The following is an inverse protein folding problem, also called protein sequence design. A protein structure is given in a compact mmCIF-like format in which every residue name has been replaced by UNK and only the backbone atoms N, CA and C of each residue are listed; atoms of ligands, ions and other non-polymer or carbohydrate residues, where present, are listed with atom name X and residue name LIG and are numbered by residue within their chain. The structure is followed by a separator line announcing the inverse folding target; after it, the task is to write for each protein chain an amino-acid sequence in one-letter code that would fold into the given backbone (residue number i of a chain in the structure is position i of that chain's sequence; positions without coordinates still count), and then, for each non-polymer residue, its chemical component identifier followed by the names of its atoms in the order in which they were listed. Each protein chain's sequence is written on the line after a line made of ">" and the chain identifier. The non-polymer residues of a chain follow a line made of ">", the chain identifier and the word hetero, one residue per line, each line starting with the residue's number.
data_IF_381056418742
#
_entry.id   IF_381056418742
#
_cell.length_a   1.000
_cell.length_b   1.000
_cell.length_c   1.000
_cell.angle_alpha   90.00
_cell.angle_beta   90.00
_cell.angle_gamma   90.00
#
_symmetry.space_group_name_H-M   'P 1'
#
loop_
_entity.id
_entity.type
_entity.pdbx_description
1 polymer ?
#
# COMPACT_ATOMS: atom_id res chain seq x y z
N UNK A 1 0.91 1.97 17.99
CA UNK A 1 -0.02 2.49 16.56
C UNK A 1 0.96 3.99 16.54
N UNK A 2 1.63 4.23 15.80
CA UNK A 2 2.03 5.04 15.19
C UNK A 2 1.81 5.84 14.19
N UNK A 3 1.36 6.82 14.02
CA UNK A 3 0.95 8.17 12.76
C UNK A 3 1.77 9.17 12.40
N UNK A 4 1.74 9.51 10.96
CA UNK A 4 2.48 10.62 10.99
C UNK A 4 3.89 10.24 10.33
N UNK A 5 4.18 8.51 9.94
CA UNK A 5 5.14 8.06 9.76
C UNK A 5 5.58 8.26 8.35
N UNK A 6 6.61 9.52 8.03
CA UNK A 6 7.10 9.67 6.93
C UNK A 6 5.75 10.76 6.24
N UNK A 7 5.35 10.96 6.43
CA UNK A 7 3.69 11.74 5.97
C UNK A 7 2.22 11.24 6.90
N UNK A 8 1.58 11.00 6.15
CA UNK A 8 0.41 10.27 6.19
C UNK A 8 0.37 8.60 6.71
N UNK A 9 1.49 7.88 6.83
CA UNK A 9 1.86 6.66 7.00
C UNK A 9 1.48 5.96 8.63
N UNK A 10 0.79 5.34 8.37
CA UNK A 10 0.54 4.54 9.68
C UNK A 10 0.99 3.03 9.74
N UNK A 11 1.54 2.73 11.44
CA UNK A 11 2.27 1.58 11.53
C UNK A 11 1.67 1.00 12.77
N UNK A 12 1.43 -0.48 12.63
CA UNK A 12 0.58 -1.13 13.56
C UNK A 12 1.80 -2.03 14.46
N UNK A 13 1.87 -2.31 15.75
CA UNK A 13 2.51 -3.08 15.66
C UNK A 13 1.58 -4.38 16.52
N UNK A 14 2.23 -5.83 16.19
CA UNK A 14 1.15 -6.54 17.10
C UNK A 14 2.30 -7.94 17.29
N UNK A 15 1.96 -8.81 18.69
CA UNK A 15 2.71 -9.47 19.35
C UNK A 15 3.75 -9.44 20.25
N UNK A 16 4.77 -9.74 20.19
CA UNK A 16 5.76 -9.76 21.39
C UNK A 16 6.69 -8.51 21.30
N UNK A 17 6.90 -7.91 20.19
CA UNK A 17 7.55 -6.83 20.18
C UNK A 17 9.30 -7.30 20.38
N UNK A 18 9.46 -8.75 20.10
CA UNK A 18 10.71 -9.25 20.16
C UNK A 18 10.99 -9.63 18.75
N UNK A 19 11.98 -9.85 18.83
CA UNK A 19 12.42 -11.05 17.41
C UNK A 19 12.23 -12.34 17.48
N UNK A 20 11.97 -12.42 15.88
CA UNK A 20 11.63 -12.11 14.59
C UNK A 20 10.69 -10.90 14.53
N UNK A 21 10.73 -10.11 13.43
CA UNK A 21 9.85 -9.44 13.33
C UNK A 21 9.68 -9.06 11.46
N UNK A 22 8.34 -9.06 11.33
CA UNK A 22 7.98 -9.27 10.38
C UNK A 22 6.90 -7.69 9.46
N UNK A 23 7.16 -7.67 8.39
CA UNK A 23 6.42 -6.76 7.85
C UNK A 23 5.33 -7.06 6.86
N UNK A 24 3.92 -6.99 7.15
CA UNK A 24 2.66 -6.96 6.39
C UNK A 24 2.34 -5.47 5.59
N UNK A 25 2.85 -5.30 4.72
CA UNK A 25 2.16 -3.84 3.54
C UNK A 25 1.02 -3.43 3.27
N UNK A 26 0.50 -2.89 3.08
CA UNK A 26 -0.75 -2.28 2.18
C UNK A 26 -0.25 -0.66 1.61
N UNK A 27 -0.25 -0.31 0.65
CA UNK A 27 -0.50 1.21 -0.18
C UNK A 27 -1.90 1.78 0.23
N UNK A 28 -2.06 3.02 0.36
CA UNK A 28 -3.67 3.54 0.89
C UNK A 28 -3.78 5.07 0.36
N UNK A 29 -3.02 4.80 -1.12
CA UNK A 29 -3.37 6.52 -1.38
C UNK A 29 -4.33 5.90 -2.70
N UNK A 30 -4.95 6.83 -3.15
CA UNK A 30 -5.65 7.13 -4.50
C UNK A 30 -5.03 7.90 -5.63
N UNK A 31 -6.01 7.63 -6.69
CA UNK A 31 -5.14 7.95 -7.91
C UNK A 31 -6.15 9.21 -8.79
N UNK A 32 -5.79 10.19 -9.31
CA UNK A 32 -6.31 11.26 -9.72
C UNK A 32 -6.85 11.20 -11.19
N UNK A 33 -8.22 10.19 -10.92
CA UNK A 33 -8.60 9.37 -12.00
C UNK A 33 -10.32 9.63 -11.58
N UNK A 34 -11.16 10.50 -12.23
CA UNK A 34 -12.66 9.74 -12.18
C UNK A 34 -13.12 8.38 -12.11
N UNK A 35 -14.09 8.42 -11.16
CA UNK A 35 -14.61 6.64 -10.62
C UNK A 35 -15.46 6.15 -11.74
N UNK A 36 -15.08 5.08 -12.48
CA UNK A 36 -15.82 4.53 -14.02
C UNK A 36 -16.72 3.26 -13.62
N UNK A 37 -17.89 3.11 -13.34
CA UNK A 37 -18.30 1.77 -13.01
C UNK A 37 -18.56 0.93 -14.95
N UNK A 38 -18.14 0.40 -15.36
CA UNK A 38 -17.90 -0.51 -16.93
C UNK A 38 -19.49 -0.90 -16.63
N UNK A 39 -19.85 -0.77 -18.22
CA UNK A 39 -21.91 -1.26 -18.39
C UNK A 39 -21.70 -2.68 -18.04
N UNK A 40 -20.87 -3.93 -18.13
CA UNK A 40 -20.66 -4.79 -17.90
C UNK A 40 -20.71 -5.26 -16.52
N UNK A 41 -20.96 -4.35 -15.44
CA UNK A 41 -20.82 -4.46 -13.88
C UNK A 41 -21.93 -4.38 -13.70
N UNK A 42 -23.03 -5.37 -12.94
CA UNK A 42 -24.40 -5.35 -12.44
C UNK A 42 -24.37 -4.16 -11.22
N UNK A 43 -25.63 -3.17 -11.58
CA UNK A 43 -25.69 -2.03 -10.82
C UNK A 43 -25.78 -3.06 -9.11
N UNK A 44 -26.64 -3.84 -9.14
CA UNK A 44 -26.14 -5.05 -7.71
C UNK A 44 -24.66 -5.13 -6.82
N UNK A 45 -23.52 -5.26 -8.21
CA UNK A 45 -22.23 -5.32 -7.48
C UNK A 45 -21.58 -4.00 -7.05
N UNK A 46 -22.45 -3.05 -7.50
CA UNK A 46 -21.68 -1.26 -7.24
C UNK A 46 -22.30 -1.41 -5.51
N UNK A 47 -21.38 -1.88 -4.88
CA UNK A 47 -22.03 -1.52 -3.33
C UNK A 47 -21.32 0.33 -2.88
N UNK A 48 -20.59 0.87 -3.16
CA UNK A 48 -20.03 1.85 -2.96
C UNK A 48 -19.65 2.62 -4.48
N UNK A 49 -19.47 4.28 -4.50
CA UNK A 49 -18.31 4.79 -5.09
C UNK A 49 -17.82 6.08 -4.75
N UNK A 50 -16.65 6.75 -4.80
CA UNK A 50 -16.11 7.61 -4.76
C UNK A 50 -16.71 8.73 -4.66
N UNK A 51 -16.60 9.86 -3.53
CA UNK A 51 -17.42 10.72 -3.60
C UNK A 51 -16.67 11.96 -3.77
N UNK A 52 -15.29 11.84 -4.16
CA UNK A 52 -14.58 12.90 -4.63
C UNK A 52 -14.72 13.15 -5.92
N UNK A 53 -14.92 14.00 -6.54
CA UNK A 53 -14.33 14.43 -8.15
C UNK A 53 -13.70 14.05 -8.47
N UNK A 54 -13.11 13.29 -9.75
CA UNK A 54 -11.79 13.25 -10.58
C UNK A 54 -10.94 12.46 -9.67
N UNK A 55 -11.73 11.54 -8.11
CA UNK A 55 -10.80 10.67 -7.98
C UNK A 55 -11.11 9.29 -7.41
N UNK A 56 -10.27 7.71 -7.55
CA UNK A 56 -11.01 6.88 -7.31
C UNK A 56 -9.84 5.55 -6.62
N UNK A 57 -9.78 4.92 -5.95
CA UNK A 57 -9.29 3.81 -5.96
C UNK A 57 -8.96 3.16 -7.18
N UNK A 58 -8.30 3.35 -8.32
CA UNK A 58 -8.40 2.45 -9.32
C UNK A 58 -7.83 1.59 -9.35
N UNK A 59 -6.43 1.64 -8.98
CA UNK A 59 -6.17 0.38 -8.36
C UNK A 59 -6.11 -0.36 -7.21
N UNK A 60 -7.28 -0.06 -6.38
CA UNK A 60 -7.33 -1.35 -5.45
C UNK A 60 -7.00 -0.99 -3.97
N UNK A 61 -6.06 0.16 -3.72
CA UNK A 61 -5.57 0.11 -2.62
C UNK A 61 -6.42 0.29 -1.37
N UNK A 62 -7.44 0.86 -1.69
CA UNK A 62 -8.38 0.64 -0.54
C UNK A 62 -9.08 -1.08 -0.16
N UNK A 63 -8.79 -2.40 -1.15
CA UNK A 63 -8.55 -3.57 -0.87
C UNK A 63 -7.82 -3.89 -0.04
N UNK A 64 -6.65 -3.22 -0.44
CA UNK A 64 -5.27 -3.63 0.23
C UNK A 64 -5.20 -3.52 1.50
N UNK A 65 -5.74 -2.00 2.05
CA UNK A 65 -5.92 -1.07 3.39
C UNK A 65 -6.62 -2.34 3.86
N UNK A 66 -8.27 -2.49 3.47
CA UNK A 66 -9.05 -3.64 4.06
C UNK A 66 -8.84 -4.55 4.34
N UNK A 67 -7.67 -5.58 3.24
CA UNK A 67 -7.18 -6.76 3.60
C UNK A 67 -6.22 -7.06 4.72
N UNK A 68 -5.65 -5.54 4.97
CA UNK A 68 -4.23 -5.65 5.91
C UNK A 68 -5.30 -5.44 7.78
N UNK A 69 -5.94 -4.57 7.23
CA UNK A 69 -7.19 -4.33 8.84
C UNK A 69 -7.81 -6.07 9.00
N UNK A 70 -8.24 -6.67 8.00
CA UNK A 70 -8.63 -7.69 8.72
C UNK A 70 -7.50 -8.76 9.10
N UNK A 71 -6.23 -8.76 8.60
CA UNK A 71 -5.21 -9.26 9.26
C UNK A 71 -4.82 -8.98 9.98
N UNK A 72 -5.10 -7.53 10.45
CA UNK A 72 -4.95 -7.01 12.10
C UNK A 72 -5.51 -7.51 12.68
N UNK A 73 -7.20 -7.70 12.52
CA UNK A 73 -7.94 -8.42 13.33
C UNK A 73 -7.98 -9.49 13.64
N UNK A 74 -7.72 -10.64 12.84
CA UNK A 74 -7.59 -11.90 13.15
C UNK A 74 -6.00 -12.17 13.83
N UNK A 75 -4.74 -11.72 13.78
CA UNK A 75 -3.84 -11.55 14.27
C UNK A 75 -4.03 -11.41 16.37
N UNK A 76 -4.88 -10.21 16.39
CA UNK A 76 -5.37 -9.37 17.54
C UNK A 76 -6.25 -10.63 18.15
N UNK A 77 -7.39 -11.22 17.26
CA UNK A 77 -8.31 -12.31 17.73
C UNK A 77 -7.47 -13.71 18.37
N UNK A 78 -6.83 -14.23 17.88
CA UNK A 78 -5.94 -14.94 17.87
C UNK A 78 -5.03 -14.98 19.23
N UNK A 79 -4.65 -13.61 19.66
CA UNK A 79 -3.63 -13.43 20.50
C UNK A 79 -4.67 -13.09 21.82
N UNK A 80 -5.63 -12.49 21.64
CA UNK A 80 -7.03 -12.82 23.22
C UNK A 80 -7.24 -13.76 23.28
N UNK A 81 -7.23 -14.97 22.41
CA UNK A 81 -7.46 -16.53 22.35
C UNK A 81 -6.60 -17.03 23.20
N UNK A 82 -5.85 -17.33 22.87
CA UNK A 82 -4.37 -17.87 22.89
C UNK A 82 -3.08 -16.46 23.24
N UNK A 83 -2.76 -16.41 24.47
CA UNK A 83 -1.36 -15.26 24.36
C UNK A 83 -0.23 -15.66 23.87
N UNK A 84 -0.14 -17.12 24.00
CA UNK A 84 0.81 -18.20 23.67
C UNK A 84 1.09 -17.81 21.86
N UNK A 85 0.13 -17.32 21.21
CA UNK A 85 0.24 -17.45 20.07
C UNK A 85 1.17 -16.30 18.69
N UNK A 86 0.89 -15.15 19.90
CA UNK A 86 2.48 -14.56 18.94
C UNK A 86 3.79 -14.24 20.01
N UNK A 87 4.24 -14.79 21.13
CA UNK A 87 5.14 -14.85 21.92
C UNK A 87 6.45 -15.03 20.85
N UNK A 88 6.54 -16.03 19.98
CA UNK A 88 7.50 -16.33 19.20
C UNK A 88 8.28 -14.84 18.21
N UNK A 89 7.27 -13.57 17.80
CA UNK A 89 7.73 -12.85 17.33
C UNK A 89 6.76 -11.01 17.48
N UNK A 90 6.85 -10.60 16.35
CA UNK A 90 6.38 -9.67 15.88
C UNK A 90 5.82 -9.44 14.94
N UNK A 91 4.73 -8.75 14.53
CA UNK A 91 4.33 -8.12 13.08
C UNK A 91 4.37 -6.64 12.95
N UNK A 92 4.82 -6.29 12.14
CA UNK A 92 4.80 -5.18 11.87
C UNK A 92 3.81 -4.90 10.76
N UNK A 93 2.22 -3.78 10.76
CA UNK A 93 1.44 -3.48 10.49
C UNK A 93 1.49 -2.25 9.27
N UNK A 94 2.24 -1.99 7.93
CA UNK A 94 2.48 -0.72 7.62
C UNK A 94 1.91 -0.44 6.44
N UNK A 95 0.72 0.59 6.73
CA UNK A 95 -0.01 1.16 5.66
C UNK A 95 0.83 2.50 5.38
N UNK A 96 1.04 2.09 3.55
CA UNK A 96 1.98 3.20 3.00
C UNK A 96 1.83 4.24 2.51
N UNK A 97 1.96 5.29 2.02
CA UNK A 97 1.04 6.26 1.39
C UNK A 97 2.14 6.45 0.20
N UNK A 98 1.24 6.98 -0.85
CA UNK A 98 2.22 7.38 -1.71
C UNK A 98 2.82 6.50 -2.78
N UNK A 99 2.47 5.92 -3.29
CA UNK A 99 2.72 4.33 -4.00
C UNK A 99 2.60 4.83 -5.15
N UNK A 100 1.72 5.86 -5.74
CA UNK A 100 1.71 6.06 -6.97
C UNK A 100 2.85 7.14 -7.79
N UNK A 101 3.96 6.84 -7.24
CA UNK A 101 5.18 7.46 -8.03
C UNK A 101 5.63 8.42 -6.95
N UNK A 102 5.28 9.00 -5.81
CA UNK A 102 5.51 9.78 -4.91
C UNK A 102 6.59 9.63 -3.54
N UNK A 103 7.08 7.99 -3.77
CA UNK A 103 7.97 7.29 -3.01
C UNK A 103 7.95 7.69 -1.42
N UNK A 104 6.40 7.13 -1.25
CA UNK A 104 5.85 7.28 0.15
C UNK A 104 6.62 6.05 1.20
N UNK A 105 7.53 4.93 0.69
CA UNK A 105 8.12 3.77 1.20
C UNK A 105 9.12 4.61 1.85
N UNK A 106 9.79 5.33 0.53
CA UNK A 106 11.54 6.07 0.90
C UNK A 106 11.43 6.74 2.20
N UNK A 107 10.21 7.80 2.00
CA UNK A 107 9.84 8.83 3.31
C UNK A 107 9.74 7.97 4.37
N UNK A 108 8.83 7.02 5.17
CA UNK A 108 8.83 6.08 5.56
C UNK A 108 9.64 5.76 6.52
N UNK A 109 10.98 4.95 5.65
CA UNK A 109 12.38 4.79 6.10
C UNK A 109 13.07 5.73 6.40
N UNK A 110 13.11 6.90 5.60
CA UNK A 110 14.16 8.13 5.49
C UNK A 110 13.82 9.00 6.93
N UNK A 111 12.17 9.65 6.89
CA UNK A 111 12.00 10.40 7.58
C UNK A 111 11.28 10.19 8.91
N UNK A 112 10.56 8.76 8.59
CA UNK A 112 9.39 8.12 9.44
C UNK A 112 10.07 7.45 10.42
N UNK A 113 11.29 7.06 9.90
CA UNK A 113 12.35 5.65 11.07
C UNK A 113 11.91 4.37 11.15
N UNK A 114 11.22 4.13 9.63
CA UNK A 114 10.41 2.64 9.94
C UNK A 114 11.44 1.57 10.56
N UNK A 115 13.18 1.59 9.63
CA UNK A 115 14.00 1.02 9.97
C UNK A 115 14.53 0.90 10.87
N UNK A 116 15.41 2.21 11.30
CA UNK A 116 15.88 2.80 12.26
C UNK A 116 15.79 3.12 14.03
N UNK A 117 14.20 3.57 13.75
CA UNK A 117 13.61 3.85 15.29
C UNK A 117 13.53 2.07 16.02
N UNK A 118 14.40 1.33 16.38
CA UNK A 118 13.61 0.62 17.76
C UNK A 118 13.25 1.17 18.62
N UNK A 119 13.22 2.20 19.02
CA UNK A 119 12.30 2.67 20.05
C UNK A 119 11.10 2.16 19.81
N UNK A 120 10.59 2.41 18.47
CA UNK A 120 8.69 2.59 18.45
C UNK A 120 8.60 1.43 17.48
N UNK A 121 9.45 0.80 17.06
CA UNK A 121 9.52 -0.22 15.73
C UNK A 121 9.95 -2.13 15.75
N UNK A 122 10.82 -1.42 16.97
CA UNK A 122 11.66 -2.68 17.95
C UNK A 122 12.42 -3.28 16.48
N UNK A 123 13.26 -4.27 16.92
CA UNK A 123 14.06 -5.05 15.84
C UNK A 123 13.86 -4.77 14.50
N UNK A 124 15.12 -4.76 13.77
CA UNK A 124 15.14 -5.05 12.43
C UNK A 124 14.37 -5.65 11.54
N UNK A 125 13.18 -5.67 10.68
CA UNK A 125 12.62 -6.85 10.00
C UNK A 125 13.10 -7.57 9.54
N UNK A 126 13.33 -8.83 9.47
CA UNK A 126 13.74 -10.23 9.08
C UNK A 126 12.94 -10.51 7.60
N UNK A 127 11.76 -9.98 7.63
CA UNK A 127 11.17 -10.22 6.08
C UNK A 127 9.53 -9.14 5.96
N UNK A 128 9.69 -9.12 4.69
CA UNK A 128 8.48 -8.13 4.69
C UNK A 128 7.83 -8.93 3.32
N UNK A 129 5.89 -8.63 3.43
CA UNK A 129 5.55 -9.01 2.65
C UNK A 129 4.08 -7.91 2.13
N UNK A 130 3.68 -8.14 0.90
CA UNK A 130 2.83 -7.30 0.26
C UNK A 130 2.06 -7.90 -0.86
N UNK A 131 0.66 -7.72 -0.91
CA UNK A 131 -0.20 -7.99 -2.21
C UNK A 131 -0.32 -7.08 -2.87
N UNK A 132 -0.96 -7.53 -4.41
CA UNK A 132 -1.23 -6.35 -4.99
C UNK A 132 -2.34 -7.29 -5.84
N UNK A 133 -3.74 -7.09 -5.67
CA UNK A 133 -4.76 -7.24 -6.67
C UNK A 133 -4.97 -7.03 -8.05
N UNK A 134 -5.06 -8.18 -8.88
CA UNK A 134 -4.56 -7.98 -10.32
C UNK A 134 -6.28 -8.43 -10.96
N UNK A 135 -6.45 -7.40 -11.94
CA UNK A 135 -7.54 -8.22 -12.44
C UNK A 135 -7.31 -9.39 -13.75
N UNK A 136 -6.18 -10.25 -13.52
CA UNK A 136 -6.27 -10.91 -14.71
C UNK A 136 -7.23 -11.99 -14.88
N UNK A 137 -7.73 -12.33 -15.80
CA UNK A 137 -8.55 -12.83 -16.36
C UNK A 137 -8.59 -14.97 -15.99
N UNK A 138 -7.18 -15.32 -16.00
CA UNK A 138 -6.96 -16.43 -15.93
C UNK A 138 -6.64 -16.25 -14.32
N UNK A 139 -6.54 -15.67 -13.19
CA UNK A 139 -6.35 -16.09 -11.98
C UNK A 139 -7.37 -15.79 -11.33
N UNK A 140 -8.74 -16.54 -10.84
CA UNK A 140 -9.83 -16.01 -10.62
C UNK A 140 -9.90 -15.85 -8.61
N UNK A 141 -10.60 -15.35 -8.19
CA UNK A 141 -10.35 -15.07 -6.89
C UNK A 141 -10.43 -16.50 -5.89
N UNK A 142 -9.32 -15.74 -4.63
CA UNK A 142 -9.05 -17.51 -4.17
C UNK A 142 -8.03 -17.61 -4.67
N UNK A 143 -6.99 -17.08 -5.64
CA UNK A 143 -5.85 -17.33 -6.06
C UNK A 143 -4.89 -16.45 -5.81
N UNK A 144 -3.56 -17.22 -5.65
CA UNK A 144 -2.79 -15.96 -4.61
C UNK A 144 -1.52 -16.84 -5.65
N UNK A 145 -0.83 -15.67 -6.77
CA UNK A 145 0.20 -15.85 -7.78
C UNK A 145 1.55 -15.03 -6.63
N UNK A 146 2.50 -15.96 -7.31
CA UNK A 146 3.82 -15.43 -7.01
C UNK A 146 5.08 -16.22 -7.69
N UNK A 147 6.47 -15.45 -7.70
CA UNK A 147 7.56 -16.26 -8.23
C UNK A 147 8.98 -15.68 -7.55
N UNK A 148 9.43 -16.79 -7.08
CA UNK A 148 10.89 -16.27 -6.83
C UNK A 148 11.56 -15.30 -7.81
N UNK A 149 12.41 -14.14 -7.45
CA UNK A 149 13.84 -13.46 -8.17
C UNK A 149 12.75 -12.16 -8.45
N UNK A 150 12.84 -11.45 -9.69
CA UNK A 150 12.13 -10.56 -10.07
C UNK A 150 10.71 -10.77 -10.78
N UNK A 151 10.11 -9.79 -10.33
CA UNK A 151 8.48 -9.84 -10.20
C UNK A 151 7.82 -8.56 -11.16
N UNK A 152 8.65 -7.42 -10.38
CA UNK A 152 8.15 -6.18 -11.09
C UNK A 152 8.97 -5.68 -11.82
N UNK A 153 9.13 -4.73 -12.57
CA UNK A 153 10.09 -3.78 -13.24
C UNK A 153 10.89 -2.36 -12.96
N UNK A 154 11.51 -2.59 -12.72
CA UNK A 154 12.12 -0.62 -12.77
C UNK A 154 11.35 0.64 -13.17
N UNK A 155 11.12 1.39 -13.00
CA UNK A 155 10.03 2.56 -13.14
C UNK A 155 11.41 3.91 -13.11
N UNK A 156 10.91 4.90 -13.50
CA UNK A 156 11.71 6.20 -13.18
C UNK A 156 11.10 6.95 -14.28
N UNK A 157 10.48 8.65 -13.74
CA UNK A 157 10.10 9.70 -14.54
C UNK A 157 11.34 10.58 -15.02
N UNK A 158 11.16 11.17 -16.48
CA UNK A 158 11.73 12.30 -16.58
C UNK A 158 10.87 13.18 -17.12
N UNK A 159 11.05 14.79 -16.64
CA UNK A 159 10.47 15.86 -17.63
C UNK A 159 11.24 16.65 -18.45
N UNK A 160 10.93 16.44 -19.58
CA UNK A 160 11.92 17.76 -20.81
C UNK A 160 10.59 18.84 -21.18
N UNK A 161 11.18 19.53 -21.15
CA UNK A 161 10.74 21.51 -21.67
C UNK A 161 10.93 21.56 -22.98
N UNK A 162 10.23 21.66 -24.16
CA UNK A 162 10.29 22.44 -25.21
C UNK A 162 9.84 24.00 -25.15
N UNK A 163 11.24 24.72 -25.02
CA UNK A 163 10.81 26.37 -24.87
C UNK A 163 10.92 26.70 -26.08
N UNK A 164 9.92 27.18 -26.52
CA UNK A 164 10.03 28.28 -28.37
C UNK A 164 9.76 29.50 -27.71
N UNK A 165 9.48 30.00 -29.10
CA UNK A 165 9.23 31.60 -29.16
C UNK A 165 7.93 31.68 -29.55
N UNK A 166 7.04 32.43 -29.11
CA UNK A 166 5.80 32.87 -29.48
C UNK A 166 5.98 33.55 -30.83
N UNK A 167 4.82 33.15 -31.69
CA UNK A 167 5.14 34.56 -33.17
C UNK A 167 3.58 34.31 -33.71
N UNK A 168 3.21 35.08 -34.36
CA UNK A 168 2.42 34.73 -35.54
C UNK A 168 1.86 33.59 -36.53
N UNK A 169 0.74 33.03 -36.12
CA UNK A 169 1.19 31.84 -36.50
C UNK A 169 1.29 31.63 -38.29
N UNK A 170 1.10 32.68 -39.22
CA UNK A 170 1.41 32.48 -39.95
C UNK A 170 2.84 33.48 -40.68
N UNK A 171 3.78 33.82 -39.58
CA UNK A 171 5.09 34.56 -39.89
C UNK A 171 5.88 33.83 -38.71
N UNK A 172 6.55 32.55 -39.35
CA UNK A 172 7.60 31.96 -38.53
C UNK A 172 8.78 32.17 -37.52
#
# INVERSE_FOLDING_TARGET
>A
IATGVGGTGVVARVGSGAAPVIILRADIDGLPVPEETPSNVPPSLVVEQSTHEGRSHACGHDGHAAMLLGAAKLLTSAGNEDPGYLSGGTVLLVFQPAEEGEGGMARMMAEGGLLTDKATFGPTPSSAFALHIWPYSYAPTGTVLGKSGPIMVASSAFRFVVKGQGGHAAIP
#
